data_IF_546029965244
#
_entry.id   IF_546029965244
#
_cell.length_a   1.000
_cell.length_b   1.000
_cell.length_c   1.000
_cell.angle_alpha   90.00
_cell.angle_beta   90.00
_cell.angle_gamma   90.00
#
_symmetry.space_group_name_H-M   'P 1'
#
loop_
_entity.id
_entity.type
_entity.pdbx_description
1 polymer ?
#
# COMPACT_ATOMS: atom_id res chain seq x y z
N UNK A 1 -16.03 -36.86 -20.02
CA UNK A 1 -17.17 -35.79 -19.34
C UNK A 1 -16.64 -34.89 -19.04
N UNK A 2 -17.03 -34.28 -19.85
CA UNK A 2 -17.16 -32.39 -19.76
C UNK A 2 -16.85 -31.79 -18.71
N UNK A 3 -15.21 -31.40 -19.09
CA UNK A 3 -14.52 -29.65 -19.41
C UNK A 3 -15.37 -28.80 -18.73
N UNK A 4 -14.92 -27.90 -17.41
CA UNK A 4 -15.85 -27.18 -17.02
C UNK A 4 -15.03 -25.84 -16.25
N UNK A 5 -14.02 -25.65 -17.13
CA UNK A 5 -13.00 -24.51 -16.70
C UNK A 5 -13.89 -23.58 -16.70
N UNK A 6 -14.66 -22.76 -15.25
CA UNK A 6 -14.74 -21.41 -15.04
C UNK A 6 -13.68 -20.55 -15.85
N UNK A 7 -13.87 -19.92 -16.40
CA UNK A 7 -12.92 -18.76 -16.98
C UNK A 7 -13.50 -17.10 -16.19
N UNK A 8 -13.26 -17.31 -15.28
CA UNK A 8 -13.10 -15.90 -14.46
C UNK A 8 -11.81 -14.98 -15.53
N UNK A 9 -12.26 -13.74 -16.46
CA UNK A 9 -11.78 -12.87 -17.28
C UNK A 9 -12.08 -11.55 -16.27
N UNK A 10 -11.03 -10.93 -15.71
CA UNK A 10 -10.98 -9.36 -15.64
C UNK A 10 -10.41 -8.75 -16.36
N UNK A 11 -10.67 -7.94 -17.48
CA UNK A 11 -10.27 -6.99 -18.48
C UNK A 11 -9.69 -5.69 -17.88
N UNK A 12 -8.35 -5.39 -17.47
CA UNK A 12 -8.27 -4.02 -17.52
C UNK A 12 -7.58 -3.23 -18.65
N UNK A 13 -8.42 -2.73 -19.75
CA UNK A 13 -8.19 -1.99 -20.62
C UNK A 13 -6.61 -1.07 -20.76
N UNK A 14 -6.25 -1.61 -21.19
CA UNK A 14 -4.75 -0.83 -21.31
C UNK A 14 -4.78 -0.92 -23.09
N UNK A 15 -4.05 0.52 -23.75
CA UNK A 15 -3.54 1.06 -25.19
C UNK A 15 -2.56 0.19 -25.80
N UNK A 16 -1.78 -1.27 -24.75
CA UNK A 16 -0.87 -1.88 -24.93
C UNK A 16 -0.92 -2.95 -25.33
N UNK A 17 -0.73 -3.98 -26.69
CA UNK A 17 -1.16 -4.99 -26.71
C UNK A 17 -0.80 -6.02 -25.72
N UNK A 18 -1.59 -6.80 -25.15
CA UNK A 18 -1.40 -7.92 -23.70
C UNK A 18 0.07 -8.46 -23.99
N UNK A 19 0.83 -8.07 -22.96
CA UNK A 19 2.61 -8.95 -22.66
C UNK A 19 1.81 -9.89 -21.90
N UNK A 20 1.43 -11.03 -22.01
CA UNK A 20 1.47 -12.29 -21.24
C UNK A 20 2.20 -12.49 -20.22
N UNK A 21 2.27 -11.80 -19.13
CA UNK A 21 3.22 -12.01 -18.44
C UNK A 21 2.44 -13.05 -17.15
N UNK A 22 3.09 -14.00 -17.60
CA UNK A 22 2.76 -15.62 -16.40
C UNK A 22 1.64 -15.68 -16.80
N UNK A 23 1.74 -17.57 -17.46
CA UNK A 23 0.70 -18.67 -17.62
C UNK A 23 0.96 -18.87 -16.17
N UNK A 24 -0.20 -18.15 -15.24
CA UNK A 24 -0.39 -19.03 -13.85
C UNK A 24 -1.03 -21.16 -14.34
N UNK A 25 0.29 -21.78 -13.79
CA UNK A 25 -0.54 -22.91 -14.23
C UNK A 25 -1.61 -23.28 -13.48
N UNK A 26 -3.05 -23.32 -13.96
CA UNK A 26 -4.34 -24.34 -12.85
C UNK A 26 -3.39 -25.53 -12.84
N UNK A 27 -3.32 -25.78 -11.40
CA UNK A 27 -2.64 -27.34 -10.43
C UNK A 27 -1.99 -27.19 -11.15
N UNK A 28 -0.49 -27.67 -10.00
CA UNK A 28 0.48 -28.29 -9.99
C UNK A 28 -0.18 -29.92 -9.79
N UNK A 29 0.54 -31.18 -11.27
CA UNK A 29 0.24 -31.98 -11.70
C UNK A 29 0.68 -32.78 -10.06
N UNK A 30 0.22 -34.11 -9.79
CA UNK A 30 0.69 -35.46 -9.02
C UNK A 30 1.74 -36.45 -9.94
N UNK A 31 1.71 -36.00 -11.44
CA UNK A 31 2.67 -36.43 -12.31
C UNK A 31 3.94 -35.77 -12.75
N UNK A 32 4.92 -36.51 -12.34
CA UNK A 32 6.47 -36.06 -13.39
C UNK A 32 6.18 -35.72 -15.05
N UNK A 33 7.24 -35.19 -15.62
CA UNK A 33 7.35 -34.81 -17.17
C UNK A 33 7.21 -36.71 -17.57
N UNK A 34 7.48 -37.83 -17.07
CA UNK A 34 7.49 -39.40 -18.07
C UNK A 34 6.20 -39.92 -17.04
N UNK A 35 5.29 -39.04 -16.52
CA UNK A 35 4.21 -40.01 -16.34
C UNK A 35 3.90 -40.66 -15.11
N UNK A 36 5.15 -40.93 -13.82
CA UNK A 36 5.03 -41.30 -13.35
C UNK A 36 4.47 -40.74 -12.10
N UNK A 37 3.66 -41.06 -11.24
CA UNK A 37 3.34 -40.39 -9.50
C UNK A 37 4.08 -40.24 -8.92
N UNK A 38 4.18 -39.23 -8.85
CA UNK A 38 5.37 -38.59 -8.00
C UNK A 38 4.63 -37.46 -6.73
N UNK A 39 4.64 -38.15 -5.74
CA UNK A 39 3.56 -37.65 -4.33
C UNK A 39 4.68 -36.18 -3.29
N UNK A 40 6.25 -37.05 -3.67
CA UNK A 40 6.76 -35.58 -3.23
C UNK A 40 7.43 -34.08 -4.07
N UNK A 41 7.23 -34.76 -4.95
CA UNK A 41 7.63 -33.20 -5.66
C UNK A 41 6.16 -32.41 -5.94
N UNK A 42 4.85 -32.62 -5.74
CA UNK A 42 3.48 -32.68 -5.81
C UNK A 42 3.63 -31.76 -4.56
N UNK A 43 3.79 -32.61 -3.27
CA UNK A 43 3.62 -31.95 -1.57
C UNK A 43 4.48 -30.69 -1.93
N UNK A 44 6.18 -30.96 -2.55
CA UNK A 44 6.81 -29.92 -1.98
C UNK A 44 6.21 -28.67 -2.79
N UNK A 45 5.79 -29.03 -4.04
CA UNK A 45 5.15 -27.74 -5.25
C UNK A 45 4.09 -26.97 -4.56
N UNK A 46 3.49 -28.05 -3.64
CA UNK A 46 2.19 -27.18 -3.28
C UNK A 46 2.26 -26.27 -2.14
N UNK A 47 3.37 -27.10 -0.92
CA UNK A 47 3.87 -26.27 0.12
C UNK A 47 4.19 -24.78 -0.26
N UNK A 48 5.25 -24.63 -1.72
CA UNK A 48 5.91 -23.42 -2.32
C UNK A 48 4.70 -22.83 -2.67
N UNK A 49 3.76 -23.39 -3.86
CA UNK A 49 2.33 -22.60 -3.71
C UNK A 49 1.52 -21.76 -2.80
N UNK A 50 1.26 -22.35 -1.70
CA UNK A 50 0.51 -22.37 -0.47
C UNK A 50 1.19 -21.07 0.17
N UNK A 51 2.67 -21.13 0.03
CA UNK A 51 3.50 -19.67 1.02
C UNK A 51 3.34 -18.62 -0.22
N UNK A 52 3.79 -19.09 -1.16
CA UNK A 52 3.69 -17.89 -2.29
C UNK A 52 2.00 -17.43 -2.51
N UNK A 53 0.99 -17.74 -2.05
CA UNK A 53 -0.12 -17.30 -2.46
C UNK A 53 -0.99 -16.69 -0.93
N UNK A 54 -0.61 -17.03 0.11
CA UNK A 54 -0.23 -16.66 1.56
C UNK A 54 0.56 -15.11 1.27
N UNK A 55 1.49 -15.19 0.62
CA UNK A 55 2.57 -13.78 1.10
C UNK A 55 1.72 -13.34 -0.09
N UNK A 56 0.84 -13.21 -1.46
CA UNK A 56 0.00 -12.65 -1.82
C UNK A 56 -1.00 -12.10 -1.49
N UNK A 57 -1.71 -12.87 -0.70
CA UNK A 57 -2.95 -12.60 0.31
C UNK A 57 -2.88 -11.75 1.11
N UNK A 58 -1.51 -11.65 1.98
CA UNK A 58 -1.45 -10.68 3.32
C UNK A 58 -0.70 -9.39 2.78
N UNK A 59 -1.31 -8.28 2.44
CA UNK A 59 -0.94 -6.97 2.44
C UNK A 59 -0.91 -5.93 3.51
N UNK A 60 -0.12 -5.84 4.22
CA UNK A 60 -0.16 -4.97 5.76
C UNK A 60 -0.51 -3.48 4.81
N UNK A 61 -1.99 -2.78 5.93
CA UNK A 61 -2.48 -1.33 5.77
C UNK A 61 -1.48 -0.30 6.23
N UNK A 62 -0.82 0.18 5.75
CA UNK A 62 0.05 1.58 5.91
C UNK A 62 -0.95 2.41 5.87
N UNK A 63 -0.94 3.43 6.92
CA UNK A 63 -1.22 4.64 6.76
C UNK A 63 -0.25 6.14 6.33
N UNK A 64 -0.65 7.01 4.82
CA UNK A 64 0.09 7.21 3.94
C UNK A 64 -0.21 9.05 4.78
N UNK A 65 1.35 9.68 5.41
CA UNK A 65 1.00 10.68 6.04
C UNK A 65 1.80 11.98 5.26
N UNK A 66 1.61 12.52 4.64
CA UNK A 66 2.25 13.60 4.06
C UNK A 66 2.09 14.79 4.01
N UNK A 67 2.43 15.90 3.65
CA UNK A 67 2.28 17.81 3.60
C UNK A 67 0.59 17.41 2.48
N UNK A 68 -0.23 18.19 3.03
CA UNK A 68 -1.55 18.57 1.86
C UNK A 68 -1.62 19.95 1.54
N UNK A 69 -1.90 20.92 2.74
CA UNK A 69 -2.25 22.35 2.50
C UNK A 69 -0.95 23.03 1.85
N UNK A 70 -0.81 24.19 1.40
CA UNK A 70 -0.05 24.68 0.80
C UNK A 70 0.22 24.34 -0.62
N UNK A 71 0.63 24.32 -1.52
CA UNK A 71 0.76 23.70 -3.07
C UNK A 71 0.07 22.20 -2.52
N UNK A 72 -1.50 22.90 -3.00
CA UNK A 72 -2.26 21.31 -3.16
C UNK A 72 -2.37 20.13 -3.73
N UNK A 73 -1.82 20.99 -5.28
CA UNK A 73 -2.01 20.44 -6.06
C UNK A 73 -0.93 19.44 -6.82
N UNK A 74 0.54 19.87 -5.96
CA UNK A 74 1.48 19.11 -6.12
C UNK A 74 1.81 18.35 -4.99
N UNK A 75 1.34 18.99 -3.66
CA UNK A 75 1.03 17.73 -2.27
C UNK A 75 -0.07 16.30 -2.75
N UNK A 76 -0.73 17.19 -3.38
CA UNK A 76 -1.80 15.33 -3.89
C UNK A 76 -1.38 14.51 -4.91
N UNK A 77 -0.34 15.14 -5.76
CA UNK A 77 0.30 14.42 -6.85
C UNK A 77 1.39 13.93 -6.31
N UNK A 78 2.35 13.94 -4.98
CA UNK A 78 3.32 13.47 -4.43
C UNK A 78 2.80 12.53 -3.55
N UNK A 79 1.29 13.02 -2.65
CA UNK A 79 0.67 11.81 -1.91
C UNK A 79 0.39 10.46 -3.05
N UNK A 80 -0.09 10.72 -4.09
CA UNK A 80 -0.24 9.71 -5.04
C UNK A 80 0.69 9.05 -4.99
N UNK A 81 1.73 9.37 -5.57
CA UNK A 81 3.32 9.11 -5.98
C UNK A 81 3.59 7.94 -4.31
N UNK A 82 3.45 8.76 -3.22
CA UNK A 82 3.75 7.51 -2.48
C UNK A 82 3.11 6.57 -1.77
N UNK A 83 1.55 6.73 -1.96
CA UNK A 83 0.38 5.90 -2.32
C UNK A 83 1.36 4.61 -3.42
N UNK A 84 1.44 5.09 -4.50
CA UNK A 84 1.75 4.11 -5.65
C UNK A 84 3.40 3.17 -5.28
N UNK A 85 3.89 4.08 -4.33
CA UNK A 85 5.26 3.41 -4.13
C UNK A 85 5.22 2.17 -2.66
N UNK A 86 4.06 2.58 -2.03
CA UNK A 86 3.42 1.31 -1.12
C UNK A 86 3.08 0.53 -1.75
N UNK A 87 2.11 0.21 -2.71
CA UNK A 87 1.36 -0.39 -3.41
C UNK A 87 2.50 -1.44 -3.88
N UNK A 88 3.67 -1.47 -4.65
CA UNK A 88 4.50 -1.44 -5.70
C UNK A 88 5.87 -2.16 -4.16
N UNK A 89 5.37 -2.14 -2.84
CA UNK A 89 6.11 -2.61 -1.64
C UNK A 89 4.97 -3.23 -0.95
N UNK A 90 3.80 -3.73 -1.92
CA UNK A 90 3.25 -5.02 -1.16
C UNK A 90 2.04 -4.15 -0.31
N UNK A 91 1.87 -3.10 0.33
CA UNK A 91 1.33 -2.96 0.96
C UNK A 91 0.04 -2.26 0.40
N UNK A 92 -1.01 -2.29 0.86
CA UNK A 92 -2.43 -1.36 1.11
C UNK A 92 -2.00 -0.08 1.74
N UNK A 93 -2.12 1.46 0.94
CA UNK A 93 -2.12 2.61 1.37
C UNK A 93 -3.29 3.33 1.83
N UNK A 94 -3.00 3.57 2.79
CA UNK A 94 -4.28 4.75 3.11
C UNK A 94 -4.00 6.10 3.35
N UNK A 95 -4.37 7.15 2.54
CA UNK A 95 -3.96 8.21 1.97
C UNK A 95 -5.14 9.42 2.95
N UNK A 96 -5.77 9.76 3.89
CA UNK A 96 -6.97 10.18 4.23
C UNK A 96 -6.96 11.67 3.59
N UNK A 97 -6.01 12.45 3.67
CA UNK A 97 -6.23 13.82 3.18
C UNK A 97 -6.09 13.57 1.67
N UNK A 98 -5.80 12.60 0.71
CA UNK A 98 -6.55 12.43 -0.78
C UNK A 98 -8.01 11.98 -0.50
N UNK A 99 -9.19 11.57 0.31
CA UNK A 99 -10.19 11.01 0.24
C UNK A 99 -11.12 11.99 1.18
N UNK A 100 -10.96 12.63 2.31
CA UNK A 100 -11.82 13.39 2.91
C UNK A 100 -12.26 14.56 2.57
N UNK A 101 -11.21 15.22 2.10
CA UNK A 101 -11.16 16.66 1.33
C UNK A 101 -12.32 16.58 0.12
N UNK A 102 -12.65 15.37 -0.38
CA UNK A 102 -13.81 15.80 -1.63
C UNK A 102 -15.06 15.95 -0.95
N UNK A 103 -15.26 15.34 0.70
CA UNK A 103 -16.50 15.40 1.18
C UNK A 103 -16.76 16.13 2.41
N UNK A 104 -15.73 16.37 2.88
CA UNK A 104 -15.31 17.37 3.93
C UNK A 104 -14.91 18.75 3.80
N UNK A 105 -15.29 19.39 4.26
CA UNK A 105 -14.98 21.27 4.21
C UNK A 105 -13.62 21.01 5.13
N UNK A 106 -12.10 21.26 5.10
CA UNK A 106 -11.59 21.43 6.04
C UNK A 106 -11.15 23.00 6.61
N UNK A 107 -11.83 23.98 5.77
CA UNK A 107 -12.03 25.11 6.00
C UNK A 107 -13.04 25.21 7.64
N UNK A 108 -14.21 24.09 7.33
CA UNK A 108 -15.22 24.44 8.60
C UNK A 108 -14.59 23.62 9.96
N UNK A 109 -14.64 24.20 11.27
CA UNK A 109 -13.92 23.71 12.48
C UNK A 109 -14.46 22.47 12.52
N UNK A 110 -16.27 22.11 12.36
CA UNK A 110 -16.57 20.94 12.92
C UNK A 110 -16.28 20.05 12.14
N UNK A 111 -16.26 20.17 10.57
CA UNK A 111 -15.82 19.14 9.61
C UNK A 111 -13.96 18.85 9.56
N UNK A 112 -13.55 19.85 9.91
CA UNK A 112 -12.28 19.43 10.42
C UNK A 112 -12.40 18.40 11.40
N UNK A 113 -12.51 18.75 12.35
CA UNK A 113 -12.58 17.89 13.59
C UNK A 113 -13.34 16.42 13.06
N UNK A 114 -13.89 16.16 12.43
CA UNK A 114 -14.84 15.23 12.39
C UNK A 114 -13.60 13.99 10.79
N UNK A 115 -13.20 15.16 10.24
CA UNK A 115 -11.89 14.49 9.45
C UNK A 115 -10.91 13.92 10.29
N UNK A 116 -10.41 14.43 10.98
CA UNK A 116 -9.35 14.05 12.06
C UNK A 116 -9.64 13.17 12.94
N UNK A 117 -11.31 12.95 13.38
CA UNK A 117 -11.30 11.57 14.25
C UNK A 117 -11.14 10.37 13.03
N UNK A 118 -12.35 10.60 12.20
CA UNK A 118 -11.83 9.39 10.61
C UNK A 118 -10.68 9.44 10.80
N UNK A 119 -9.39 10.14 10.48
CA UNK A 119 -8.48 9.56 9.94
C UNK A 119 -7.71 8.80 11.24
N UNK A 120 -8.02 9.47 12.38
CA UNK A 120 -7.22 8.26 13.94
C UNK A 120 -7.98 6.84 13.60
N UNK A 121 -9.50 6.68 13.27
CA UNK A 121 -10.34 5.61 13.19
C UNK A 121 -9.53 4.98 12.42
N UNK A 122 -9.46 5.35 11.04
CA UNK A 122 -8.42 4.55 10.14
C UNK A 122 -6.76 4.22 10.23
N UNK A 123 -6.57 5.21 11.20
CA UNK A 123 -5.21 4.65 11.42
C UNK A 123 -4.98 3.79 12.57
N UNK A 124 -6.03 3.56 13.21
CA UNK A 124 -5.72 2.66 13.88
C UNK A 124 -5.93 0.74 13.35
N UNK A 125 -6.48 0.98 12.27
CA UNK A 125 -6.11 0.00 11.34
C UNK A 125 -5.12 -0.36 10.50
N UNK A 126 -4.32 0.46 10.48
CA UNK A 126 -2.89 0.53 10.15
C UNK A 126 -1.52 -0.35 10.43
N UNK A 127 -0.97 -0.95 10.43
CA UNK A 127 0.26 -1.59 10.60
C UNK A 127 1.36 -0.61 11.03
N UNK A 128 1.88 0.23 10.05
CA UNK A 128 2.67 1.22 10.30
C UNK A 128 1.94 2.59 9.91
N UNK A 129 2.90 3.60 10.32
CA UNK A 129 2.22 4.96 9.92
C UNK A 129 3.53 5.14 8.78
N UNK A 130 3.26 5.90 7.54
CA UNK A 130 4.77 6.48 6.78
C UNK A 130 4.67 7.66 6.66
N UNK A 131 5.33 8.48 7.14
CA UNK A 131 5.57 9.99 6.95
C UNK A 131 6.68 9.86 6.12
N UNK A 132 6.14 10.94 4.96
CA UNK A 132 7.06 11.55 3.60
C UNK A 132 7.02 12.92 3.38
N UNK A 133 8.05 13.36 2.80
CA UNK A 133 8.44 14.93 2.21
C UNK A 133 9.11 15.53 3.02
N UNK A 134 9.73 16.40 2.54
CA UNK A 134 11.06 17.26 3.33
C UNK A 134 10.65 18.41 4.64
N UNK A 135 9.38 18.70 4.66
CA UNK A 135 9.19 19.04 6.14
C UNK A 135 7.55 18.35 6.42
N UNK A 136 7.89 18.31 7.97
CA UNK A 136 6.31 18.13 8.70
C UNK A 136 5.31 19.12 9.11
N UNK A 137 4.58 19.81 8.48
CA UNK A 137 3.51 20.14 8.19
C UNK A 137 2.76 20.37 9.59
N UNK A 138 2.03 21.22 10.26
CA UNK A 138 1.63 21.17 11.62
C UNK A 138 0.49 20.09 11.23
N UNK A 139 -0.38 20.09 10.32
CA UNK A 139 -1.31 18.70 10.40
C UNK A 139 -0.97 17.12 10.56
N UNK A 140 0.51 17.33 9.52
CA UNK A 140 1.38 15.98 10.14
C UNK A 140 1.65 15.84 11.30
N UNK A 141 1.80 16.56 12.02
CA UNK A 141 2.88 16.65 13.63
C UNK A 141 1.35 16.10 14.44
N UNK A 142 0.86 16.39 14.41
CA UNK A 142 -0.99 16.23 14.70
C UNK A 142 -0.67 14.59 14.82
N UNK A 143 -0.56 13.89 13.58
CA UNK A 143 -0.63 12.54 13.48
C UNK A 143 0.55 12.14 14.05
N UNK A 144 1.47 12.23 13.70
CA UNK A 144 3.11 11.70 13.99
C UNK A 144 2.50 11.96 15.86
N UNK A 145 2.11 12.71 16.55
CA UNK A 145 2.14 13.02 17.90
C UNK A 145 1.07 11.98 18.63
N UNK A 146 -0.19 11.66 17.58
CA UNK A 146 -0.84 10.92 17.91
C UNK A 146 -0.13 9.72 17.83
N UNK A 147 0.86 8.83 16.91
CA UNK A 147 0.82 7.49 16.52
C UNK A 147 2.03 7.55 17.39
N UNK A 148 2.91 8.60 17.67
CA UNK A 148 3.88 8.15 18.92
C UNK A 148 3.24 7.61 20.17
N UNK A 149 2.48 8.37 20.45
CA UNK A 149 1.40 8.43 22.01
C UNK A 149 0.98 6.68 21.72
N UNK A 150 0.27 6.39 20.83
CA UNK A 150 0.02 4.99 20.55
C UNK A 150 0.55 3.53 20.03
N UNK A 151 1.90 4.33 20.36
CA UNK A 151 2.92 3.20 19.97
C UNK A 151 2.71 2.53 18.51
N UNK A 152 2.46 3.19 17.70
CA UNK A 152 2.02 2.82 16.55
C UNK A 152 3.60 2.87 15.53
N UNK A 153 4.19 1.91 14.81
CA UNK A 153 5.32 2.06 14.04
C UNK A 153 5.28 2.84 12.68
N UNK A 154 6.00 4.01 13.50
CA UNK A 154 6.59 5.05 12.54
C UNK A 154 7.55 4.75 11.47
N UNK A 155 7.75 5.32 10.48
CA UNK A 155 8.96 4.90 9.11
C UNK A 155 8.59 6.16 8.37
N UNK A 156 10.21 6.94 7.98
CA UNK A 156 9.98 8.21 7.55
C UNK A 156 10.72 8.19 6.26
N UNK A 157 10.59 8.82 5.48
CA UNK A 157 10.78 8.96 4.08
C UNK A 157 10.98 10.16 3.38
N UNK A 158 12.32 10.53 2.84
CA UNK A 158 11.81 11.66 1.72
C UNK A 158 11.53 11.64 0.89
N UNK A 159 11.28 13.16 -0.38
CA UNK A 159 10.64 13.04 -1.46
C UNK A 159 10.73 12.11 -2.30
N UNK A 160 11.91 11.45 -2.75
CA UNK A 160 12.22 9.93 -3.14
C UNK A 160 11.60 8.89 -2.79
N UNK A 161 11.36 8.51 -1.57
CA UNK A 161 10.56 7.78 -0.78
C UNK A 161 11.66 6.78 -0.60
N UNK A 162 12.74 7.34 0.21
CA UNK A 162 14.25 6.80 0.45
C UNK A 162 13.87 6.93 2.25
N UNK A 163 13.81 6.19 2.53
CA UNK A 163 13.95 5.65 4.46
C UNK A 163 14.85 6.21 4.74
N UNK A 164 14.87 7.40 5.95
CA UNK A 164 15.60 7.71 6.50
C UNK A 164 15.89 7.73 8.02
N UNK A 165 16.83 6.98 8.96
CA UNK A 165 16.83 7.12 10.28
C UNK A 165 16.75 8.02 10.89
N UNK A 166 17.23 9.28 10.62
CA UNK A 166 17.46 10.46 11.18
C UNK A 166 16.35 11.64 10.83
N UNK A 167 15.50 11.79 11.03
CA UNK A 167 14.70 12.80 10.14
C UNK A 167 14.89 14.06 10.11
N UNK A 168 16.21 14.63 11.27
CA UNK A 168 16.50 15.66 11.14
C UNK A 168 17.63 15.96 10.14
N UNK A 169 17.55 15.30 9.85
CA UNK A 169 18.60 15.29 8.06
C UNK A 169 17.57 15.69 7.01
N UNK A 170 16.30 15.24 7.01
CA UNK A 170 15.20 15.67 6.31
C UNK A 170 14.90 17.67 6.39
N UNK A 171 15.47 17.98 7.46
CA UNK A 171 15.00 19.59 7.27
C UNK A 171 16.31 20.05 6.41
N UNK A 172 17.46 19.21 6.53
CA UNK A 172 18.39 19.83 5.78
C UNK A 172 19.01 19.74 4.43
N UNK A 173 17.92 18.83 3.49
CA UNK A 173 18.07 18.73 1.98
C UNK A 173 17.56 19.78 1.43
N UNK A 174 19.18 20.35 0.53
CA UNK A 174 18.69 21.49 -0.26
C UNK A 174 17.89 21.40 -1.46
N UNK A 175 17.04 22.22 -2.01
CA UNK A 175 16.21 22.03 -2.86
C UNK A 175 17.07 22.08 -4.28
#
# INVERSE_FOLDING_TARGET
MYDGASFFQWVVETDKKPVVKGVFPLSINKFNSEGYFDPTAFEAMTMIEKEERALRAFRPIVYICSPFSGDVEGNVKAAQGYSRYAVDKGYIPIAPHLLFPQFLDDGNPKERELGLFFGNALMSKCSEVWVFGGVISAGMESEIKRAKWKNYRLRYFNESCEEVSDYARVKNSPR
#
